data_IF_475762997018
#
_entry.id   IF_475762997018
#
_cell.length_a   1.000
_cell.length_b   1.000
_cell.length_c   1.000
_cell.angle_alpha   90.00
_cell.angle_beta   90.00
_cell.angle_gamma   90.00
#
_symmetry.space_group_name_H-M   'P 1'
#
loop_
_entity.id
_entity.type
_entity.pdbx_description
1 polymer ?
#
# COMPACT_ATOMS: atom_id res chain seq x y z
N UNK A 1 13.03 10.38 25.30
CA UNK A 1 13.92 10.36 24.54
C UNK A 1 13.59 12.00 23.75
N UNK A 2 14.78 12.44 23.36
CA UNK A 2 14.80 13.37 22.77
C UNK A 2 14.37 13.36 21.07
N UNK A 3 13.37 14.45 20.73
CA UNK A 3 12.20 13.97 19.60
C UNK A 3 13.35 15.00 18.71
N UNK A 4 14.17 14.53 17.72
CA UNK A 4 14.82 15.16 16.61
C UNK A 4 13.92 15.93 15.58
N UNK A 5 12.86 16.57 15.72
CA UNK A 5 11.89 16.99 14.87
C UNK A 5 12.46 18.44 13.97
N UNK A 6 13.06 18.17 13.69
CA UNK A 6 13.88 19.96 12.95
C UNK A 6 13.14 19.96 11.71
N UNK A 7 12.79 21.05 10.83
CA UNK A 7 12.13 20.89 9.31
C UNK A 7 13.22 20.12 8.72
N UNK A 8 12.70 18.58 7.98
CA UNK A 8 13.44 17.90 7.44
C UNK A 8 14.02 18.26 6.07
N UNK A 9 15.38 18.43 5.29
CA UNK A 9 15.01 18.21 3.72
C UNK A 9 14.21 17.86 3.39
N UNK A 10 13.37 17.89 2.15
CA UNK A 10 12.58 17.42 1.13
C UNK A 10 13.39 15.71 0.83
N UNK A 11 14.77 16.43 1.00
CA UNK A 11 15.35 14.61 0.21
C UNK A 11 15.14 13.66 1.29
N UNK A 12 15.47 13.98 2.97
CA UNK A 12 15.34 13.28 3.47
C UNK A 12 13.86 12.84 3.81
N UNK A 13 12.97 13.59 3.47
CA UNK A 13 11.31 13.26 3.19
C UNK A 13 11.13 12.44 2.26
N UNK A 14 11.76 12.51 1.18
CA UNK A 14 11.31 11.11 -0.12
C UNK A 14 12.09 10.06 0.24
N UNK A 15 13.15 10.24 1.07
CA UNK A 15 14.28 9.32 1.00
C UNK A 15 13.03 8.33 2.39
N UNK A 16 12.64 9.03 3.07
CA UNK A 16 11.54 8.25 3.74
C UNK A 16 10.23 7.11 3.51
N UNK A 17 10.44 7.56 2.79
CA UNK A 17 9.19 7.14 1.68
C UNK A 17 9.13 5.77 0.77
N UNK A 18 10.75 5.75 0.18
CA UNK A 18 11.34 4.80 -0.34
C UNK A 18 10.87 3.48 0.55
N UNK A 19 11.04 2.79 1.63
CA UNK A 19 10.87 1.82 1.79
C UNK A 19 9.57 1.28 1.88
N UNK A 20 8.49 2.48 2.32
CA UNK A 20 7.07 2.33 2.15
C UNK A 20 6.76 1.43 0.42
N UNK A 21 7.47 2.23 -0.11
CA UNK A 21 6.68 1.76 -1.87
C UNK A 21 7.27 0.90 -2.25
N UNK A 22 8.64 0.66 -1.58
CA UNK A 22 9.16 -0.72 -2.14
C UNK A 22 8.65 -1.89 -1.52
N UNK A 23 8.00 -1.85 -0.47
CA UNK A 23 7.07 -2.84 0.17
C UNK A 23 5.83 -2.66 -0.37
N UNK A 24 5.34 -1.89 -0.43
CA UNK A 24 4.01 -1.85 -1.75
C UNK A 24 3.84 -2.49 -3.13
N UNK A 25 5.71 -2.20 -3.82
CA UNK A 25 5.67 -3.11 -4.38
C UNK A 25 5.64 -4.49 -4.82
N UNK A 26 6.84 -4.70 -3.81
CA UNK A 26 7.03 -6.34 -3.54
C UNK A 26 5.75 -7.35 -3.07
N UNK A 27 4.35 -6.60 -2.22
CA UNK A 27 3.01 -6.96 -1.84
C UNK A 27 2.71 -6.92 -3.48
N UNK A 28 2.68 -6.47 -4.45
CA UNK A 28 1.83 -6.52 -5.42
C UNK A 28 2.35 -7.18 -6.71
N UNK A 29 3.19 -7.92 -6.16
CA UNK A 29 3.89 -8.82 -6.93
C UNK A 29 3.30 -10.25 -7.00
N UNK A 30 2.25 -10.57 -5.73
CA UNK A 30 1.59 -11.85 -5.83
C UNK A 30 0.12 -11.79 -6.24
N UNK A 31 -0.36 -11.91 -7.33
CA UNK A 31 -1.90 -12.11 -7.82
C UNK A 31 -1.82 -12.70 -9.06
N UNK A 32 -2.80 -12.45 -9.45
CA UNK A 32 -3.85 -12.86 -11.03
C UNK A 32 -4.15 -12.03 -11.95
N UNK A 33 -3.90 -11.79 -13.25
CA UNK A 33 -2.81 -12.36 -13.65
C UNK A 33 -1.35 -11.61 -13.28
N UNK A 34 -0.20 -12.30 -13.82
CA UNK A 34 1.18 -12.22 -13.15
C UNK A 34 1.32 -10.44 -13.11
N UNK A 35 1.85 -10.31 -11.97
CA UNK A 35 2.41 -9.14 -11.88
C UNK A 35 3.08 -8.53 -13.06
N UNK A 36 3.74 -7.63 -13.30
CA UNK A 36 4.47 -7.13 -14.22
C UNK A 36 6.40 -7.21 -13.68
N UNK A 37 6.17 -7.00 -12.35
CA UNK A 37 7.53 -7.68 -11.60
C UNK A 37 7.66 -9.20 -11.27
N UNK A 38 8.75 -9.49 -11.52
CA UNK A 38 8.56 -11.12 -11.25
C UNK A 38 9.29 -11.64 -9.75
N UNK A 39 8.99 -12.56 -9.23
CA UNK A 39 9.13 -12.42 -7.60
C UNK A 39 10.44 -13.10 -7.36
N UNK A 40 11.91 -12.62 -7.97
CA UNK A 40 12.79 -12.63 -7.36
C UNK A 40 13.34 -10.98 -7.42
N UNK A 41 12.28 -10.28 -8.30
CA UNK A 41 12.50 -8.94 -8.36
C UNK A 41 11.84 -8.17 -6.91
N UNK A 42 10.29 -8.92 -6.78
CA UNK A 42 9.94 -8.31 -5.36
C UNK A 42 10.92 -8.86 -3.91
N UNK A 43 11.33 -10.11 -3.77
CA UNK A 43 12.47 -10.18 -3.10
C UNK A 43 13.45 -9.43 -3.16
N UNK A 44 13.57 -8.74 -4.06
CA UNK A 44 15.01 -8.17 -4.07
C UNK A 44 14.26 -6.25 -3.62
N UNK A 45 13.34 -6.22 -3.91
CA UNK A 45 12.38 -5.10 -3.32
C UNK A 45 12.13 -4.80 -2.03
N UNK A 46 11.65 -6.31 -1.73
CA UNK A 46 11.08 -5.97 0.24
C UNK A 46 12.86 -6.24 0.59
N UNK A 47 13.91 -7.17 0.68
CA UNK A 47 15.35 -6.89 1.42
C UNK A 47 15.14 -5.05 0.93
N UNK A 48 15.68 -4.52 0.16
CA UNK A 48 16.48 -3.34 -0.13
C UNK A 48 14.94 -2.34 0.89
N UNK A 49 14.13 -2.51 0.93
CA UNK A 49 13.01 -1.82 1.90
C UNK A 49 13.63 -1.97 3.09
N UNK A 50 14.04 -3.21 3.86
CA UNK A 50 14.26 -3.37 5.15
C UNK A 50 15.89 -2.80 5.39
N UNK A 51 17.08 -3.07 4.32
CA UNK A 51 18.04 -2.32 4.46
C UNK A 51 18.06 -0.82 4.16
N UNK A 52 17.05 -0.49 3.75
CA UNK A 52 16.85 1.17 3.47
C UNK A 52 16.04 1.80 4.70
N UNK A 53 15.36 1.05 5.45
CA UNK A 53 14.48 1.14 6.49
C UNK A 53 15.74 1.08 7.87
N UNK A 54 16.39 0.25 7.79
CA UNK A 54 17.50 -0.26 8.86
C UNK A 54 18.64 1.15 8.90
N UNK A 55 19.02 1.94 7.58
CA UNK A 55 20.04 2.69 7.22
C UNK A 55 19.34 3.95 7.78
N UNK A 56 18.51 4.03 7.13
CA UNK A 56 17.66 5.21 7.70
C UNK A 56 17.56 6.11 9.58
N UNK A 57 16.51 4.46 10.01
CA UNK A 57 16.78 4.40 11.14
C UNK A 57 17.68 4.59 11.97
N UNK A 58 19.35 4.01 11.63
CA UNK A 58 21.05 4.12 12.20
C UNK A 58 20.86 5.47 12.10
N UNK A 59 20.97 6.28 11.04
CA UNK A 59 20.85 7.95 10.81
C UNK A 59 20.87 8.73 11.20
N UNK A 60 19.19 7.75 11.91
CA UNK A 60 17.91 8.94 13.05
C UNK A 60 17.37 9.79 12.07
N UNK A 61 17.35 9.35 10.64
CA UNK A 61 16.41 10.23 9.74
C UNK A 61 14.90 9.67 9.94
N UNK A 62 14.96 8.74 10.29
CA UNK A 62 13.44 8.21 10.39
C UNK A 62 13.19 7.96 11.96
N UNK A 63 11.86 8.18 12.61
CA UNK A 63 11.71 7.32 14.02
C UNK A 63 11.15 6.52 13.82
N UNK A 64 10.56 5.57 15.06
CA UNK A 64 10.00 4.27 15.19
C UNK A 64 8.33 4.16 14.63
N UNK A 65 7.72 5.64 14.55
CA UNK A 65 6.65 5.16 13.79
C UNK A 65 6.38 5.54 12.62
N UNK A 66 7.10 5.94 12.08
CA UNK A 66 7.84 5.80 10.53
C UNK A 66 7.67 4.17 9.70
N UNK A 67 9.07 3.70 10.86
CA UNK A 67 9.02 2.46 10.04
C UNK A 67 7.76 1.15 10.81
N UNK A 68 6.68 1.63 11.88
CA UNK A 68 5.75 1.05 11.92
C UNK A 68 4.53 1.50 10.75
N UNK A 69 4.52 2.48 10.33
CA UNK A 69 3.66 2.43 9.16
C UNK A 69 4.20 2.05 7.50
N UNK A 70 5.42 1.18 7.74
CA UNK A 70 6.11 0.83 6.51
C UNK A 70 5.28 -1.10 6.81
N UNK A 71 4.70 -0.81 7.57
CA UNK A 71 3.93 -2.46 7.78
C UNK A 71 2.37 -2.66 7.11
N UNK A 72 1.93 -1.07 6.69
CA UNK A 72 0.77 -1.28 6.21
C UNK A 72 0.12 -2.04 5.09
N UNK A 73 1.49 -1.79 4.07
CA UNK A 73 1.07 -2.62 3.13
C UNK A 73 0.77 -4.14 3.20
N UNK A 74 1.70 -5.06 4.57
CA UNK A 74 0.95 -6.08 4.29
C UNK A 74 0.11 -5.98 4.68
N UNK A 75 -1.06 -5.45 6.04
CA UNK A 75 -2.69 -5.29 6.39
C UNK A 75 -2.90 -5.25 4.56
N UNK A 76 -2.57 -4.72 3.39
CA UNK A 76 -3.27 -4.86 2.10
C UNK A 76 -3.26 -6.29 1.73
N UNK A 77 -2.36 -7.35 1.73
CA UNK A 77 -2.26 -8.66 1.26
C UNK A 77 -3.76 -9.17 1.99
N UNK A 78 -4.04 -9.17 3.34
CA UNK A 78 -5.64 -9.84 3.65
C UNK A 78 -6.53 -8.95 3.17
N UNK A 79 -6.56 -7.97 2.89
CA UNK A 79 -8.09 -7.03 2.61
C UNK A 79 -7.88 -7.71 0.83
N UNK A 80 -7.12 -7.64 0.17
CA UNK A 80 -7.28 -7.39 -1.11
C UNK A 80 -6.32 -8.95 -1.65
N UNK A 81 -6.62 -9.68 -0.98
CA UNK A 81 -6.07 -11.26 -0.98
C UNK A 81 -6.67 -11.78 -2.42
N UNK A 82 -6.54 -12.03 -3.37
CA UNK A 82 -7.53 -12.91 -4.36
C UNK A 82 -7.84 -12.15 -5.39
N UNK A 83 -7.54 -11.04 -5.58
CA UNK A 83 -8.49 -9.60 -6.17
C UNK A 83 -7.07 -9.88 -7.06
N UNK A 84 -7.96 -9.81 -8.27
CA UNK A 84 -7.45 -9.85 -9.90
C UNK A 84 -6.06 -8.39 -9.80
N UNK A 85 -5.02 -9.05 -9.94
CA UNK A 85 -3.23 -7.76 -10.02
C UNK A 85 -3.78 -6.59 -10.93
N UNK A 86 -4.88 -6.69 -11.94
CA UNK A 86 -5.07 -5.58 -12.29
C UNK A 86 -6.31 -4.57 -11.84
N UNK A 87 -6.39 -4.79 -10.15
CA UNK A 87 -7.41 -4.04 -9.55
C UNK A 87 -6.62 -4.06 -8.43
N UNK A 88 -6.08 -5.07 -7.62
CA UNK A 88 -5.17 -4.95 -6.42
C UNK A 88 -3.94 -3.83 -6.79
N UNK A 89 -3.60 -3.89 -7.47
CA UNK A 89 -2.16 -3.05 -8.18
C UNK A 89 -2.31 -1.59 -7.52
N UNK A 90 -3.28 -1.10 -9.00
CA UNK A 90 -3.83 0.59 -8.30
C UNK A 90 -4.38 0.74 -6.96
N UNK A 91 -5.15 -0.33 -6.47
CA UNK A 91 -5.46 0.20 -5.09
C UNK A 91 -4.37 -0.01 -4.11
N UNK A 92 -3.43 -0.85 -4.20
CA UNK A 92 -2.07 -0.95 -3.29
C UNK A 92 -1.43 0.57 -3.42
N UNK A 93 -1.39 1.22 -4.81
CA UNK A 93 -0.66 2.09 -4.60
C UNK A 93 -1.33 3.75 -4.13
N UNK A 94 -2.84 3.10 -4.56
CA UNK A 94 -3.10 5.04 -3.92
C UNK A 94 -3.44 4.57 -2.43
N UNK A 95 -3.63 3.42 -1.52
CA UNK A 95 -3.40 3.51 -0.35
C UNK A 95 -1.86 3.81 0.04
N UNK A 96 -0.91 3.67 -0.66
CA UNK A 96 0.18 3.63 -0.14
C UNK A 96 0.71 5.56 -0.30
N UNK A 97 0.00 6.17 -1.71
CA UNK A 97 -0.41 7.07 -2.05
C UNK A 97 -0.25 8.42 -0.14
N UNK A 98 -1.89 7.31 0.24
CA UNK A 98 -2.44 8.47 1.45
C UNK A 98 -1.47 7.92 2.70
N UNK A 99 -0.90 6.80 3.05
CA UNK A 99 0.35 6.21 3.83
C UNK A 99 1.55 7.30 3.37
N UNK A 100 1.75 8.00 2.47
CA UNK A 100 2.91 8.84 1.97
C UNK A 100 2.73 10.25 2.31
N UNK A 101 1.50 10.56 2.67
CA UNK A 101 0.51 12.04 2.97
C UNK A 101 0.82 12.05 4.58
N UNK A 102 0.49 10.60 5.09
CA UNK A 102 0.36 10.78 6.54
C UNK A 102 2.02 10.71 7.69
N UNK A 103 3.03 9.81 6.56
CA UNK A 103 4.24 10.00 6.67
C UNK A 103 4.86 11.74 6.73
N UNK A 104 4.50 12.35 5.64
CA UNK A 104 5.12 13.16 5.27
C UNK A 104 4.41 14.69 6.25
N UNK A 105 2.97 14.60 6.50
CA UNK A 105 2.31 15.10 7.87
C UNK A 105 3.00 14.93 9.66
N UNK A 106 3.32 13.61 9.39
CA UNK A 106 3.69 12.91 10.69
C UNK A 106 5.17 13.91 10.99
N UNK A 107 6.06 13.85 9.82
CA UNK A 107 7.07 14.89 9.89
C UNK A 107 7.61 16.12 10.02
N UNK A 108 6.11 16.88 9.54
CA UNK A 108 5.70 17.91 9.63
C UNK A 108 5.54 18.53 10.39
N UNK A 109 4.38 17.98 11.46
CA UNK A 109 3.58 18.12 12.19
C UNK A 109 4.03 18.84 13.71
N UNK A 110 5.23 19.22 13.65
CA UNK A 110 6.15 20.02 14.82
C UNK A 110 5.46 19.44 16.61
N UNK A 111 4.56 18.88 16.34
CA UNK A 111 3.82 18.34 17.83
C UNK A 111 3.67 17.00 17.57
N UNK A 112 4.18 16.06 18.92
CA UNK A 112 3.93 14.69 18.82
C UNK A 112 2.93 13.64 18.26
N UNK A 113 1.58 13.93 19.66
CA UNK A 113 0.54 14.24 19.21
C UNK A 113 -0.10 14.01 18.46
N UNK A 114 -0.60 15.60 17.69
CA UNK A 114 -0.95 16.07 16.78
C UNK A 114 -0.26 14.94 14.97
N UNK A 115 1.14 15.03 15.14
CA UNK A 115 1.88 14.14 14.38
C UNK A 115 1.25 12.68 14.59
N UNK A 116 1.04 11.96 15.59
CA UNK A 116 0.83 10.66 15.53
C UNK A 116 -0.62 10.35 14.98
N UNK A 117 -1.38 10.99 15.16
CA UNK A 117 -3.02 11.51 14.98
C UNK A 117 -2.87 11.21 14.08
N UNK A 118 -2.33 12.17 13.07
CA UNK A 118 -1.97 12.45 11.67
C UNK A 118 -1.49 11.17 11.02
N UNK A 119 -0.80 10.05 11.32
CA UNK A 119 -0.17 9.49 10.78
C UNK A 119 -1.04 7.59 11.16
N UNK A 120 -1.90 7.82 12.19
CA UNK A 120 -2.86 7.31 12.75
C UNK A 120 -4.19 7.26 11.81
N UNK A 121 -4.64 8.42 11.29
CA UNK A 121 -5.58 8.59 10.79
C UNK A 121 -5.15 8.53 9.35
N UNK A 122 -3.84 8.56 8.43
CA UNK A 122 -3.85 8.29 6.96
C UNK A 122 -4.00 6.45 6.96
N UNK A 123 -3.40 5.91 8.17
CA UNK A 123 -3.05 4.37 8.00
C UNK A 123 -4.93 3.84 8.03
N UNK A 124 -6.03 4.45 9.08
CA UNK A 124 -7.10 4.14 9.26
C UNK A 124 -7.70 4.28 7.36
N UNK A 125 -7.69 5.71 7.16
CA UNK A 125 -8.32 5.87 5.73
C UNK A 125 -7.53 5.30 4.48
N UNK A 126 -6.18 4.55 4.47
CA UNK A 126 -5.69 3.89 3.78
C UNK A 126 -5.96 2.47 3.36
N UNK A 127 -6.59 2.05 5.15
CA UNK A 127 -7.31 0.34 5.27
C UNK A 127 -8.66 0.72 5.21
N UNK A 128 -9.27 1.58 5.48
CA UNK A 128 -11.34 1.34 4.85
C UNK A 128 -11.43 1.68 3.28
N UNK A 129 -10.20 2.88 2.90
CA UNK A 129 -10.12 2.64 0.97
C UNK A 129 -9.53 1.32 0.24
N UNK A 130 -8.87 0.66 1.23
CA UNK A 130 -8.90 -0.94 0.50
C UNK A 130 -10.17 -1.80 1.03
N UNK A 131 -10.36 -1.96 2.15
CA UNK A 131 -11.47 -2.51 2.49
C UNK A 131 -12.75 -2.06 1.61
N UNK A 132 -13.05 -0.65 1.07
CA UNK A 132 -14.48 0.02 0.61
C UNK A 132 -13.97 -0.98 -1.30
N UNK A 133 -12.80 -0.37 -1.70
CA UNK A 133 -12.35 -1.14 -3.06
C UNK A 133 -12.45 -2.69 -3.45
N UNK A 134 -12.19 -3.33 -2.03
CA UNK A 134 -11.94 -4.61 -2.18
C UNK A 134 -14.01 -5.24 -2.53
N UNK A 135 -14.75 -4.30 -1.37
CA UNK A 135 -16.07 -4.45 -1.33
C UNK A 135 -16.85 -4.36 -2.71
N UNK A 136 -16.54 -3.36 -3.19
CA UNK A 136 -16.97 -3.17 -4.80
C UNK A 136 -16.78 -3.96 -5.74
N UNK A 137 -15.18 -4.48 -5.27
CA UNK A 137 -14.80 -5.23 -6.34
C UNK A 137 -15.82 -6.71 -6.85
N UNK A 138 -15.54 -7.51 -4.93
CA UNK A 138 -16.44 -8.25 -4.70
C UNK A 138 -18.01 -8.23 -5.51
N UNK A 139 -18.49 -6.74 -5.22
CA UNK A 139 -19.79 -6.97 -5.35
C UNK A 139 -20.13 -6.96 -7.33
N UNK A 140 -18.88 -6.34 -7.68
CA UNK A 140 -19.23 -6.09 -9.46
C UNK A 140 -18.61 -8.09 -9.92
N UNK A 141 -17.96 -8.77 -8.69
CA UNK A 141 -17.35 -9.64 -9.58
C UNK A 141 -18.81 -11.20 -9.45
N UNK A 142 -19.49 -10.15 -8.99
CA UNK A 142 -20.83 -11.21 -8.20
C UNK A 142 -22.26 -10.69 -9.11
N UNK A 143 -22.37 -9.43 -9.32
CA UNK A 143 -23.10 -9.28 -10.77
C UNK A 143 -23.03 -9.71 -11.93
N UNK A 144 -20.95 -9.91 -12.40
CA UNK A 144 -21.10 -10.69 -13.25
C UNK A 144 -21.10 -12.38 -13.28
N UNK A 145 -21.32 -12.77 -12.13
CA UNK A 145 -21.77 -14.38 -12.21
C UNK A 145 -20.17 -15.30 -11.79
N UNK A 146 -19.56 -14.42 -11.45
CA UNK A 146 -17.79 -15.14 -11.42
C UNK A 146 -17.91 -15.70 -9.95
N UNK A 147 -18.85 -16.56 -9.41
CA UNK A 147 -19.07 -16.79 -7.72
C UNK A 147 -18.70 -18.29 -8.20
N UNK A 148 -18.16 -19.10 -9.07
CA UNK A 148 -17.43 -19.93 -9.25
C UNK A 148 -16.09 -20.02 -10.17
N UNK A 149 -15.51 -19.18 -10.47
CA UNK A 149 -14.46 -19.08 -11.42
C UNK A 149 -13.23 -18.65 -10.85
N UNK A 150 -12.52 -18.71 -9.79
CA UNK A 150 -11.67 -17.92 -9.43
C UNK A 150 -10.61 -18.03 -11.09
N UNK A 151 -9.99 -16.66 -11.30
CA UNK A 151 -9.24 -16.84 -12.55
C UNK A 151 -8.45 -17.48 -12.27
N UNK A 152 -7.58 -17.96 -11.06
CA UNK A 152 -6.62 -18.70 -10.82
C UNK A 152 -7.04 -20.41 -11.21
N UNK A 153 -7.90 -20.98 -10.80
CA UNK A 153 -8.25 -22.43 -10.77
C UNK A 153 -9.02 -22.88 -11.85
N UNK A 154 -9.83 -22.43 -12.55
CA UNK A 154 -10.56 -23.01 -13.17
C UNK A 154 -10.59 -22.57 -15.23
N UNK A 155 -9.32 -21.62 -15.21
CA UNK A 155 -9.14 -21.78 -16.63
C UNK A 155 -10.23 -20.47 -17.46
N UNK A 156 -10.79 -19.68 -16.37
CA UNK A 156 -11.58 -18.34 -16.65
C UNK A 156 -10.62 -17.33 -17.53
N UNK A 157 -11.51 -16.63 -18.15
CA UNK A 157 -10.84 -15.28 -18.94
C UNK A 157 -10.58 -14.74 -17.95
N UNK A 158 -9.71 -13.42 -17.79
CA UNK A 158 -9.03 -12.22 -16.64
C UNK A 158 -10.36 -11.72 -17.11
N UNK A 159 -10.70 -10.87 -15.95
CA UNK A 159 -11.76 -9.72 -15.70
C UNK A 159 -11.37 -8.56 -16.56
N UNK A 160 -10.37 -8.77 -16.50
CA UNK A 160 -9.55 -7.53 -18.03
C UNK A 160 -11.01 -7.31 -18.81
N UNK A 161 -11.42 -6.36 -19.28
CA UNK A 161 -12.14 -5.75 -20.58
C UNK A 161 -14.12 -6.02 -20.23
N UNK A 162 -14.65 -6.77 -19.17
CA UNK A 162 -15.79 -7.55 -18.58
C UNK A 162 -16.64 -6.43 -17.44
N UNK A 163 -15.36 -5.48 -16.82
CA UNK A 163 -16.01 -5.34 -15.54
C UNK A 163 -15.42 -3.36 -15.25
N UNK A 164 -16.34 -3.34 -14.28
CA UNK A 164 -15.71 -1.60 -13.89
C UNK A 164 -14.34 -1.58 -13.95
N UNK A 165 -14.09 -0.36 -14.57
CA UNK A 165 -12.53 0.08 -14.26
C UNK A 165 -12.25 0.55 -12.72
N UNK A 166 -11.15 -0.18 -12.65
CA UNK A 166 -10.21 0.07 -11.37
C UNK A 166 -10.67 0.96 -10.37
N UNK A 167 -11.07 2.56 -10.84
CA UNK A 167 -10.80 3.92 -10.43
C UNK A 167 -13.07 4.22 -10.47
N UNK A 168 -13.30 3.31 -10.96
CA UNK A 168 -14.71 3.42 -10.56
C UNK A 168 -15.16 2.91 -8.77
N UNK A 169 -14.55 1.79 -8.92
CA UNK A 169 -14.55 0.83 -7.79
C UNK A 169 -13.72 1.19 -6.70
N UNK A 170 -13.38 2.36 -6.88
CA UNK A 170 -12.26 3.49 -5.34
C UNK A 170 -13.18 4.16 -5.27
N UNK A 171 -14.01 4.51 -6.00
CA UNK A 171 -14.93 6.15 -5.98
C UNK A 171 -16.26 5.77 -5.83
N UNK A 172 -17.20 4.80 -6.14
CA UNK A 172 -18.28 4.68 -5.99
C UNK A 172 -18.72 4.28 -4.76
N UNK A 173 -19.51 5.31 -4.57
CA UNK A 173 -20.20 4.97 -3.34
C UNK A 173 -21.70 4.37 -2.98
#
# INVERSE_FOLDING_TARGET
MEDNRHPRSWSVSAASLLPLWLLALAVSAEGFPPAPISVQAAMGLFLAAVAIAMLLLWKKWIGPAVVLSYNIPFAFLYLLDEISTVYKTPFILVCTLIVSVGILLYQRSGRLTRGWMLLAAAAFVSLAVAAHSAGNFWQMTDQLGYYQCFPDALGCPPLAGRGDPWWLLLISL
#
